data_IF_369277534510
#
_entry.id   IF_369277534510
#
_cell.length_a   1.000
_cell.length_b   1.000
_cell.length_c   1.000
_cell.angle_alpha   90.00
_cell.angle_beta   90.00
_cell.angle_gamma   90.00
#
_symmetry.space_group_name_H-M   'P 1'
#
loop_
_entity.id
_entity.type
_entity.pdbx_description
1 polymer ?
#
# COMPACT_ATOMS: atom_id res chain seq x y z
N UNK A 1 -7.55 12.64 -30.79
CA UNK A 1 -7.97 13.36 -29.53
C UNK A 1 -7.56 12.68 -28.13
N UNK A 2 -7.70 11.33 -28.42
CA UNK A 2 -7.48 11.31 -26.37
C UNK A 2 -6.06 11.17 -25.76
N UNK A 3 -4.85 11.31 -26.69
CA UNK A 3 -3.51 11.88 -26.55
C UNK A 3 -3.37 12.95 -25.89
N UNK A 4 -4.11 14.32 -26.46
CA UNK A 4 -3.97 15.60 -26.03
C UNK A 4 -4.51 15.55 -24.74
N UNK A 5 -5.82 14.96 -24.56
CA UNK A 5 -6.49 14.78 -23.24
C UNK A 5 -5.54 13.95 -21.92
N UNK A 6 -4.56 13.14 -22.29
CA UNK A 6 -3.72 12.43 -21.73
C UNK A 6 -2.69 13.04 -21.03
N UNK A 7 -2.01 14.26 -22.27
CA UNK A 7 -0.73 15.30 -21.76
C UNK A 7 -1.39 15.92 -21.30
N UNK A 8 -2.90 16.80 -21.20
CA UNK A 8 -3.15 17.58 -20.71
C UNK A 8 -3.16 17.39 -19.21
N UNK A 9 -4.26 16.11 -18.87
CA UNK A 9 -3.99 15.68 -17.62
C UNK A 9 -2.73 15.61 -16.40
N UNK A 10 -1.82 14.88 -17.34
CA UNK A 10 -0.48 14.83 -16.70
C UNK A 10 0.01 16.26 -16.69
N UNK A 11 0.21 17.20 -17.44
CA UNK A 11 0.75 18.63 -16.73
C UNK A 11 0.01 19.27 -16.05
N UNK A 12 -1.77 18.83 -15.88
CA UNK A 12 -1.92 19.86 -14.65
C UNK A 12 -1.95 19.07 -13.06
N UNK A 13 -1.74 17.67 -13.83
CA UNK A 13 -1.76 17.40 -12.10
C UNK A 13 -0.43 17.68 -11.73
N UNK A 14 0.89 17.29 -12.51
CA UNK A 14 2.37 17.37 -11.78
C UNK A 14 2.88 19.02 -11.51
N UNK A 15 1.59 20.01 -12.36
CA UNK A 15 2.21 21.55 -12.15
C UNK A 15 1.01 21.78 -10.87
N UNK A 16 0.05 21.16 -10.90
CA UNK A 16 -0.42 21.57 -9.62
C UNK A 16 -0.06 20.62 -8.14
N UNK A 17 0.45 19.47 -8.46
CA UNK A 17 0.82 19.41 -7.26
C UNK A 17 2.18 19.96 -6.62
N UNK A 18 3.04 20.29 -7.96
CA UNK A 18 4.15 20.93 -7.63
C UNK A 18 4.04 22.43 -6.96
N UNK A 19 2.92 23.24 -7.06
CA UNK A 19 2.23 24.46 -6.90
C UNK A 19 1.99 24.36 -5.48
N UNK A 20 0.79 23.51 -5.30
CA UNK A 20 0.34 23.00 -3.57
C UNK A 20 1.48 22.16 -3.05
N UNK A 21 1.90 21.34 -3.55
CA UNK A 21 3.22 21.05 -2.55
C UNK A 21 4.08 22.53 -1.89
N UNK A 22 4.27 23.07 -3.25
CA UNK A 22 5.18 24.02 -2.19
C UNK A 22 4.91 24.99 -1.33
N UNK A 23 3.26 25.40 -1.79
CA UNK A 23 2.62 26.08 -0.96
C UNK A 23 2.41 25.43 0.76
N UNK A 24 2.11 23.62 0.59
CA UNK A 24 2.53 22.90 1.72
C UNK A 24 3.58 23.03 2.68
N UNK A 25 4.34 23.65 2.06
CA UNK A 25 5.80 23.17 2.56
C UNK A 25 5.60 24.27 3.08
N UNK A 26 5.42 25.75 2.69
CA UNK A 26 5.49 26.87 3.49
C UNK A 26 4.69 27.21 4.68
N UNK A 27 3.40 26.36 4.62
CA UNK A 27 2.15 26.21 5.18
C UNK A 27 2.64 25.30 6.42
N UNK A 28 4.04 24.51 6.25
CA UNK A 28 4.53 23.18 7.42
C UNK A 28 3.45 22.36 7.31
N UNK A 29 3.01 21.47 6.07
CA UNK A 29 1.75 20.78 6.19
C UNK A 29 2.30 19.29 5.79
N UNK A 30 1.76 18.17 5.42
CA UNK A 30 2.44 17.09 5.01
C UNK A 30 1.97 17.67 3.25
N UNK A 31 3.25 17.29 2.34
CA UNK A 31 3.07 17.26 0.87
C UNK A 31 1.53 16.56 0.17
N UNK A 32 1.55 15.23 0.97
CA UNK A 32 0.94 14.38 0.76
C UNK A 32 -0.77 15.11 0.67
N UNK A 33 -0.89 15.96 2.09
CA UNK A 33 -2.55 16.83 1.78
C UNK A 33 -2.70 17.67 0.57
N UNK A 34 -1.52 18.20 0.12
CA UNK A 34 -1.50 18.90 -1.19
C UNK A 34 -1.58 18.24 -3.13
N UNK A 35 -1.15 17.05 -2.39
CA UNK A 35 -1.17 16.13 -4.08
C UNK A 35 -3.18 15.41 -3.30
N UNK A 36 -3.72 15.27 -2.53
CA UNK A 36 -5.03 14.82 -1.97
C UNK A 36 -5.98 16.39 -2.94
N UNK A 37 -5.28 17.44 -2.19
CA UNK A 37 -5.99 18.53 -2.98
C UNK A 37 -6.10 19.04 -4.34
N UNK A 38 -5.09 18.66 -4.93
CA UNK A 38 -4.54 18.47 -6.15
C UNK A 38 -5.81 17.65 -6.82
N UNK A 39 -5.75 16.28 -6.29
CA UNK A 39 -6.94 15.66 -7.40
C UNK A 39 -8.17 16.07 -6.68
N UNK A 40 -8.22 16.07 -5.36
CA UNK A 40 -10.08 16.66 -5.57
C UNK A 40 -10.64 17.90 -5.53
N UNK A 41 -9.56 19.05 -6.42
CA UNK A 41 -10.14 20.31 -7.41
C UNK A 41 -9.75 19.79 -8.95
N UNK A 42 -9.01 18.86 -9.33
CA UNK A 42 -8.59 18.56 -10.84
C UNK A 42 -9.55 17.50 -11.58
N UNK A 43 -9.91 16.19 -10.24
CA UNK A 43 -10.15 15.63 -10.55
C UNK A 43 -12.53 16.00 -11.32
N UNK A 44 -13.24 14.47 -11.34
CA UNK A 44 -14.46 14.60 -11.85
C UNK A 44 -15.30 15.36 -11.09
N UNK A 45 -14.83 15.71 -9.24
CA UNK A 45 -15.82 15.90 -8.66
C UNK A 45 -15.55 17.56 -8.27
N UNK A 46 -14.33 18.22 -8.69
CA UNK A 46 -13.83 19.34 -8.18
C UNK A 46 -13.85 19.70 -10.12
N UNK A 47 -13.43 20.56 -10.76
CA UNK A 47 -12.97 21.33 -11.99
C UNK A 47 -13.17 20.26 -13.45
N UNK A 48 -13.14 19.10 -13.24
CA UNK A 48 -13.34 18.25 -14.07
C UNK A 48 -12.43 18.19 -15.04
N UNK A 49 -11.17 18.96 -14.70
CA UNK A 49 -10.04 19.05 -15.70
C UNK A 49 -9.54 17.77 -16.41
N UNK A 50 -9.78 16.76 -15.32
CA UNK A 50 -9.13 15.28 -15.54
C UNK A 50 -10.23 14.36 -15.46
N UNK A 51 -11.04 14.01 -16.56
CA UNK A 51 -12.49 13.51 -16.53
C UNK A 51 -12.17 11.87 -16.94
N UNK A 52 -10.92 11.23 -17.35
CA UNK A 52 -10.88 10.12 -17.42
C UNK A 52 -10.19 9.34 -16.03
N UNK A 53 -10.72 8.95 -15.22
CA UNK A 53 -10.06 8.23 -14.29
C UNK A 53 -9.55 7.01 -14.55
N UNK A 54 -9.41 6.54 -15.96
CA UNK A 54 -9.52 5.12 -15.42
C UNK A 54 -7.62 4.78 -16.24
N UNK A 55 -7.63 5.55 -16.80
CA UNK A 55 -6.03 5.98 -17.58
C UNK A 55 -4.87 6.27 -16.12
N UNK A 56 -5.62 7.24 -15.37
CA UNK A 56 -4.58 7.34 -13.85
C UNK A 56 -4.70 6.65 -13.01
N UNK A 57 -5.58 5.70 -12.99
CA UNK A 57 -5.67 4.44 -11.70
C UNK A 57 -4.60 3.47 -12.31
N UNK A 58 -4.35 3.57 -13.31
CA UNK A 58 -3.30 2.40 -14.36
C UNK A 58 -2.05 2.78 -14.06
N UNK A 59 -1.74 4.45 -14.37
CA UNK A 59 -0.40 4.61 -13.92
C UNK A 59 -0.37 5.01 -12.31
N UNK A 60 -0.88 5.32 -11.78
CA UNK A 60 -0.97 5.21 -9.81
C UNK A 60 -0.43 3.56 -9.40
N UNK A 61 -1.03 2.58 -10.21
CA UNK A 61 -0.89 1.07 -9.32
C UNK A 61 0.56 1.24 -10.10
N UNK A 62 0.91 1.52 -11.09
CA UNK A 62 2.43 1.28 -11.69
C UNK A 62 3.03 1.77 -10.44
N UNK A 63 3.12 3.40 -10.21
CA UNK A 63 3.67 4.29 -9.37
C UNK A 63 3.92 3.61 -7.70
N UNK A 64 2.94 2.59 -7.57
CA UNK A 64 2.70 2.04 -6.14
C UNK A 64 3.82 1.13 -5.98
N UNK A 65 3.62 -0.22 -7.35
CA UNK A 65 4.79 -0.87 -7.24
C UNK A 65 6.16 -0.49 -7.65
N UNK A 66 6.14 0.37 -7.93
CA UNK A 66 7.60 0.37 -8.03
C UNK A 66 8.17 0.99 -6.73
N UNK A 67 6.95 2.24 -6.12
CA UNK A 67 7.53 2.48 -4.81
C UNK A 67 7.84 1.78 -3.73
N UNK A 68 7.05 0.91 -3.53
CA UNK A 68 7.11 -0.79 -3.02
C UNK A 68 8.21 -1.43 -3.48
N UNK A 69 8.44 -1.60 -4.36
CA UNK A 69 9.83 -1.90 -5.03
C UNK A 69 10.84 -1.49 -4.28
N UNK A 70 11.22 0.24 -4.88
CA UNK A 70 12.04 0.98 -4.16
C UNK A 70 12.26 0.51 -3.21
N UNK A 71 11.19 0.81 -1.78
CA UNK A 71 10.87 0.26 -0.45
C UNK A 71 11.91 -0.97 0.02
N UNK A 72 11.66 -2.01 -0.55
CA UNK A 72 11.88 -3.52 -0.75
C UNK A 72 13.37 -3.39 -0.94
N UNK A 73 13.67 -2.68 -2.15
CA UNK A 73 15.54 -2.83 -2.62
C UNK A 73 16.09 -1.86 -1.42
N UNK A 74 15.65 -1.23 -0.54
CA UNK A 74 16.55 -0.73 0.61
C UNK A 74 16.19 -1.50 2.67
N UNK A 75 15.82 -2.85 1.79
CA UNK A 75 15.73 -3.39 3.05
C UNK A 75 16.54 -4.79 3.06
N UNK A 76 17.46 -5.08 4.20
CA UNK A 76 18.04 -6.00 4.67
C UNK A 76 17.52 -7.55 5.17
N UNK A 77 16.74 -8.31 4.22
CA UNK A 77 16.15 -9.43 4.65
C UNK A 77 16.35 -9.74 6.18
N UNK A 78 17.53 -9.88 6.64
CA UNK A 78 17.93 -10.32 8.63
C UNK A 78 17.42 -9.34 9.54
N UNK A 79 17.72 -8.03 8.78
CA UNK A 79 17.23 -6.78 9.60
C UNK A 79 15.32 -6.65 9.75
N UNK A 80 14.97 -6.70 8.78
CA UNK A 80 13.58 -7.16 8.53
C UNK A 80 12.67 -8.59 9.62
N UNK A 81 13.25 -9.50 9.81
CA UNK A 81 12.83 -10.32 10.19
C UNK A 81 13.20 -10.12 11.71
N UNK A 82 14.19 -9.43 12.12
CA UNK A 82 14.52 -8.82 13.36
C UNK A 82 13.06 -8.10 13.80
N UNK A 83 13.46 -7.12 13.10
CA UNK A 83 11.86 -5.78 13.33
C UNK A 83 10.16 -6.31 13.32
N UNK A 84 10.41 -7.54 12.55
CA UNK A 84 8.86 -8.18 12.59
C UNK A 84 8.68 -9.06 13.53
N UNK A 85 9.59 -9.53 14.31
CA UNK A 85 9.68 -9.90 15.75
C UNK A 85 9.26 -9.04 17.17
N UNK A 86 9.98 -7.60 16.60
CA UNK A 86 9.62 -6.48 17.68
C UNK A 86 8.10 -6.20 17.57
N UNK A 87 8.09 -6.11 16.26
CA UNK A 87 6.84 -5.76 15.94
C UNK A 87 5.17 -6.39 16.02
N UNK A 88 5.79 -7.79 16.27
CA UNK A 88 4.42 -8.47 15.61
C UNK A 88 3.76 -8.47 16.65
N UNK A 89 3.93 -8.07 18.01
CA UNK A 89 2.86 -8.73 19.23
C UNK A 89 1.87 -6.68 19.49
N UNK A 90 2.70 -5.98 18.81
CA UNK A 90 2.05 -4.81 18.72
C UNK A 90 1.10 -4.48 17.57
N UNK A 91 1.26 -5.42 16.71
CA UNK A 91 0.59 -5.26 15.42
C UNK A 91 -0.41 -5.85 15.26
N UNK A 92 -0.62 -7.32 16.19
CA UNK A 92 -1.65 -7.98 16.23
C UNK A 92 -2.51 -7.55 17.20
N UNK A 93 -2.37 -7.00 18.55
CA UNK A 93 -2.93 -6.39 19.49
C UNK A 93 -3.48 -5.06 18.64
N UNK A 94 -2.90 -4.25 17.88
CA UNK A 94 -3.66 -3.09 17.70
C UNK A 94 -5.12 -3.83 16.56
N UNK A 95 -4.04 -4.09 15.40
CA UNK A 95 -4.95 -4.44 14.24
C UNK A 95 -6.09 -5.37 15.17
N UNK A 96 -6.28 -6.29 16.21
CA UNK A 96 -7.10 -6.94 17.02
C UNK A 96 -8.27 -5.94 17.57
N UNK A 97 -7.53 -4.94 18.11
CA UNK A 97 -8.32 -3.60 18.69
C UNK A 97 -9.51 -3.22 17.82
N UNK A 98 -9.12 -2.65 16.82
CA UNK A 98 -9.53 -1.65 15.49
C UNK A 98 -10.62 -2.84 14.61
N UNK A 99 -10.22 -3.84 14.77
CA UNK A 99 -11.37 -5.20 14.10
C UNK A 99 -12.46 -4.89 15.36
N UNK A 100 -11.90 -5.65 16.20
CA UNK A 100 -13.59 -5.36 17.28
C UNK A 100 -14.34 -3.79 17.56
N UNK A 101 -13.35 -2.82 17.47
CA UNK A 101 -14.01 -1.65 17.64
C UNK A 101 -14.73 -1.50 16.38
N UNK A 102 -14.35 -1.71 15.00
CA UNK A 102 -15.43 -1.96 13.46
C UNK A 102 -16.16 -2.47 13.58
N UNK A 103 -16.04 -3.49 14.03
CA UNK A 103 -16.95 -4.31 14.30
C UNK A 103 -18.36 -4.18 15.29
N UNK A 104 -17.94 -3.59 16.35
CA UNK A 104 -18.52 -3.03 17.25
C UNK A 104 -19.21 -1.46 17.09
N UNK A 105 -18.80 -1.08 16.29
CA UNK A 105 -19.44 0.37 15.57
C UNK A 105 -20.19 -0.07 14.35
N UNK A 106 -20.26 -1.36 13.37
CA UNK A 106 -20.54 -1.71 12.55
C UNK A 106 -22.18 -2.25 13.08
N UNK A 107 -22.26 -3.19 13.96
CA UNK A 107 -23.17 -3.70 14.62
C UNK A 107 -23.87 -2.77 15.65
N UNK A 108 -23.33 -1.54 16.34
CA UNK A 108 -24.19 -0.22 17.07
C UNK A 108 -24.88 0.57 15.67
N UNK A 109 -24.44 0.92 14.47
CA UNK A 109 -24.94 1.22 13.53
C UNK A 109 -26.24 0.28 12.46
N UNK A 110 -26.79 -0.79 13.52
CA UNK A 110 -27.33 -1.55 12.45
C UNK A 110 -26.94 -2.32 11.23
N UNK A 111 -25.74 -2.69 11.07
CA UNK A 111 -25.43 -3.52 10.07
C UNK A 111 -25.43 -4.95 10.28
N UNK A 112 -25.44 -6.09 9.40
CA UNK A 112 -26.10 -7.46 9.57
C UNK A 112 -24.12 -7.70 9.55
N UNK A 113 -24.48 -9.11 10.51
CA UNK A 113 -23.10 -9.46 11.24
C UNK A 113 -21.57 -9.50 10.34
N UNK A 114 -22.34 -9.55 8.80
CA UNK A 114 -21.26 -9.81 7.72
C UNK A 114 -20.64 -8.68 7.35
N UNK A 115 -21.31 -7.79 7.27
CA UNK A 115 -21.09 -6.39 7.06
C UNK A 115 -20.25 -5.80 8.27
N UNK A 116 -20.94 -5.95 9.57
CA UNK A 116 -19.99 -5.31 10.61
C UNK A 116 -18.35 -6.40 10.59
N UNK A 117 -18.15 -7.23 10.36
CA UNK A 117 -17.24 -8.20 10.25
C UNK A 117 -16.10 -7.50 8.92
N UNK A 118 -16.85 -7.17 7.58
CA UNK A 118 -15.67 -6.83 6.88
C UNK A 118 -15.26 -4.76 7.15
N UNK A 119 -16.33 -4.50 7.86
CA UNK A 119 -16.16 -3.20 7.57
C UNK A 119 -14.99 -3.08 9.27
N UNK A 120 -15.36 -4.03 9.48
CA UNK A 120 -14.13 -4.53 10.76
C UNK A 120 -12.80 -4.90 10.43
N UNK A 121 -12.79 -6.20 9.83
CA UNK A 121 -11.54 -5.91 8.65
C UNK A 121 -11.41 -4.50 7.96
N UNK A 122 -11.62 -3.99 7.40
CA UNK A 122 -11.03 -2.66 6.49
C UNK A 122 -10.65 -1.88 7.66
N UNK A 123 -11.09 -1.78 9.16
CA UNK A 123 -10.70 -0.93 9.65
C UNK A 123 -9.39 -1.12 10.97
N UNK A 124 -8.46 -2.67 10.21
CA UNK A 124 -7.27 -3.35 10.84
C UNK A 124 -6.84 -2.05 10.56
N UNK A 125 -6.06 -2.37 9.02
CA UNK A 125 -5.59 -1.68 8.28
C UNK A 125 -5.39 -0.16 8.39
N UNK A 126 -3.55 0.39 8.25
CA UNK A 126 -3.63 1.21 7.54
C UNK A 126 -3.04 1.43 6.31
N UNK A 127 -2.90 2.86 5.81
CA UNK A 127 -2.27 3.19 4.36
C UNK A 127 -0.60 3.26 4.54
N UNK A 128 -0.35 1.94 3.91
CA UNK A 128 1.55 2.15 4.35
C UNK A 128 2.17 3.38 3.33
N UNK A 129 1.26 4.08 2.03
CA UNK A 129 1.63 4.55 1.44
C UNK A 129 1.82 5.92 2.48
N UNK A 130 0.36 6.49 3.08
CA UNK A 130 0.56 7.66 3.94
C UNK A 130 1.25 7.29 4.81
N UNK A 131 1.45 6.27 5.87
CA UNK A 131 2.78 6.53 6.74
C UNK A 131 4.26 6.74 6.65
N UNK A 132 4.62 5.88 5.48
CA UNK A 132 5.69 6.16 4.92
C UNK A 132 5.81 7.91 4.32
N UNK A 133 4.73 8.51 3.77
CA UNK A 133 5.07 9.68 3.06
C UNK A 133 4.65 10.96 4.39
N UNK A 134 4.02 10.61 5.43
CA UNK A 134 4.07 10.96 6.70
C UNK A 134 5.40 11.02 7.49
N UNK A 135 6.31 10.39 7.04
CA UNK A 135 7.52 10.10 7.97
C UNK A 135 8.65 11.24 7.20
N UNK A 136 9.00 11.89 7.82
CA UNK A 136 10.08 12.67 6.92
C UNK A 136 10.92 12.02 6.77
N UNK A 137 10.93 11.69 5.78
CA UNK A 137 12.43 11.34 4.69
C UNK A 137 13.70 11.33 5.14
N UNK A 138 14.60 12.69 6.51
CA UNK A 138 15.56 12.37 6.51
C UNK A 138 16.30 11.99 7.58
N UNK A 139 15.26 11.76 9.02
CA UNK A 139 15.79 11.78 9.97
C UNK A 139 14.59 9.76 10.62
N UNK A 140 13.90 9.57 10.02
CA UNK A 140 13.45 8.59 10.38
C UNK A 140 13.43 7.11 10.06
N UNK A 141 13.81 7.61 8.59
CA UNK A 141 14.11 5.71 7.64
C UNK A 141 15.52 5.16 8.72
N UNK A 142 16.50 5.91 8.58
CA UNK A 142 17.60 5.57 9.53
C UNK A 142 17.19 5.22 10.61
N UNK A 143 16.39 5.87 11.59
CA UNK A 143 16.44 5.54 12.97
C UNK A 143 15.25 4.39 13.42
N UNK A 144 15.63 3.48 14.76
CA UNK A 144 14.69 2.86 15.03
C UNK A 144 13.45 2.29 14.89
N UNK A 145 12.96 3.33 15.44
CA UNK A 145 11.80 3.90 15.57
C UNK A 145 11.00 3.97 14.10
N UNK A 146 11.49 4.30 12.88
CA UNK A 146 10.88 4.63 11.31
C UNK A 146 10.56 3.19 10.96
N UNK A 147 12.10 2.07 11.03
CA UNK A 147 12.22 0.73 10.69
C UNK A 147 11.53 -0.11 11.43
N UNK A 148 11.10 0.36 12.47
CA UNK A 148 9.98 -0.58 13.57
C UNK A 148 8.22 -0.55 12.74
N UNK A 149 8.11 1.30 12.50
CA UNK A 149 6.94 1.61 11.85
C UNK A 149 6.76 0.82 10.58
N UNK A 150 7.90 1.47 9.62
CA UNK A 150 7.79 0.24 8.28
C UNK A 150 7.81 -1.31 8.65
N UNK A 151 7.72 -1.89 9.67
CA UNK A 151 7.95 -3.29 9.99
C UNK A 151 6.36 -3.79 10.46
N UNK A 152 5.76 -2.62 11.06
CA UNK A 152 4.44 -2.70 11.33
C UNK A 152 3.46 -2.44 10.10
N UNK A 153 3.93 -1.70 9.40
CA UNK A 153 2.88 -1.08 8.02
C UNK A 153 3.06 -2.70 7.10
N UNK A 154 4.10 -3.31 7.52
CA UNK A 154 4.22 -4.29 6.22
C UNK A 154 3.61 -5.84 6.81
N UNK A 155 3.72 -5.57 8.12
CA UNK A 155 2.91 -7.11 8.89
C UNK A 155 1.44 -6.82 8.42
N UNK A 156 1.13 -5.62 8.87
CA UNK A 156 -0.27 -5.04 8.29
C UNK A 156 -0.70 -5.31 7.11
N UNK A 157 0.04 -5.69 6.02
CA UNK A 157 0.10 -5.84 5.09
C UNK A 157 -0.06 -7.28 4.53
N UNK A 158 1.04 -7.87 5.17
CA UNK A 158 0.42 -9.62 4.96
C UNK A 158 -0.65 -9.96 5.83
N UNK A 159 -1.13 -9.28 7.22
CA UNK A 159 -2.30 -9.66 7.75
C UNK A 159 -3.51 -9.78 6.58
N UNK A 160 -3.53 -8.26 6.02
CA UNK A 160 -4.54 -7.97 5.01
C UNK A 160 -4.59 -9.21 3.89
N UNK A 161 -3.72 -9.53 3.43
CA UNK A 161 -3.68 -10.72 2.25
C UNK A 161 -4.28 -11.73 2.66
N UNK A 162 -3.86 -11.99 4.00
CA UNK A 162 -4.56 -13.17 4.63
C UNK A 162 -6.36 -12.80 5.15
N UNK A 163 -6.30 -11.97 5.37
CA UNK A 163 -7.89 -11.59 5.53
C UNK A 163 -8.39 -11.19 4.67
N UNK A 164 -8.12 -11.04 3.33
CA UNK A 164 -8.63 -10.70 1.89
C UNK A 164 -9.20 -11.88 1.58
N UNK A 165 -7.74 -12.88 1.57
CA UNK A 165 -8.44 -14.52 1.10
C UNK A 165 -9.29 -15.06 1.84
N UNK A 166 -9.46 -15.17 3.55
CA UNK A 166 -10.94 -15.83 4.12
C UNK A 166 -11.64 -14.95 3.79
N UNK A 167 -11.96 -13.68 3.24
CA UNK A 167 -13.10 -12.76 3.11
C UNK A 167 -13.63 -13.36 1.88
N UNK A 168 -12.87 -13.80 0.60
CA UNK A 168 -13.05 -14.34 -0.31
C UNK A 168 -13.59 -15.22 -0.76
N UNK A 169 -12.82 -16.36 0.24
CA UNK A 169 -13.34 -18.18 0.46
C UNK A 169 -14.63 -17.96 1.27
N UNK A 170 -15.02 -17.13 1.60
CA UNK A 170 -16.47 -16.81 2.30
C UNK A 170 -17.65 -16.71 1.75
N UNK A 171 -17.21 -16.03 0.60
CA UNK A 171 -17.93 -15.52 -0.21
C UNK A 171 -18.82 -16.39 -1.76
N UNK A 172 -17.67 -16.91 -1.86
CA UNK A 172 -17.81 -17.90 -2.99
C UNK A 172 -18.59 -18.98 -2.94
N UNK A 173 -19.83 -19.25 -2.47
CA UNK A 173 -21.02 -19.90 -1.79
C UNK A 173 -20.56 -21.04 -2.76
N UNK A 174 -19.05 -22.10 -2.98
CA UNK A 174 -19.34 -23.42 -3.64
C UNK A 174 -18.09 -23.72 -4.58
N UNK A 175 -16.97 -22.45 -5.23
CA UNK A 175 -16.22 -22.67 -5.38
C UNK A 175 -14.90 -22.71 -4.97
N UNK A 176 -15.13 -24.18 -4.28
CA UNK A 176 -13.51 -25.18 -3.64
C UNK A 176 -12.36 -23.69 -3.46
N UNK A 177 -11.75 -24.22 -2.52
CA UNK A 177 -10.69 -23.71 -1.84
C UNK A 177 -9.77 -23.51 -2.87
N UNK A 178 -9.73 -23.55 -4.06
CA UNK A 178 -8.46 -23.83 -5.30
C UNK A 178 -8.34 -22.01 -5.55
N UNK A 179 -8.85 -21.48 -5.53
CA UNK A 179 -8.47 -19.89 -6.10
C UNK A 179 -7.63 -19.53 -4.64
N UNK A 180 -7.68 -19.94 -3.23
CA UNK A 180 -7.16 -19.77 -2.09
C UNK A 180 -6.09 -20.43 -2.58
N UNK A 181 -5.60 -21.79 -2.99
CA UNK A 181 -4.93 -22.60 -2.95
C UNK A 181 -3.60 -21.77 -3.82
N UNK A 182 -4.04 -21.94 -5.00
CA UNK A 182 -3.41 -20.80 -6.26
C UNK A 182 -2.68 -19.70 -5.43
N UNK A 183 -3.10 -19.05 -4.62
CA UNK A 183 -3.03 -17.58 -4.77
C UNK A 183 -2.07 -17.40 -3.40
N UNK A 184 -1.91 -18.46 -2.24
CA UNK A 184 -0.91 -18.76 -0.73
C UNK A 184 0.74 -19.70 -1.68
N UNK A 185 0.05 -20.39 -2.84
CA UNK A 185 0.99 -21.41 -3.22
C UNK A 185 1.85 -20.36 -4.68
N UNK A 186 0.85 -19.59 -4.78
CA UNK A 186 1.61 -18.14 -5.74
C UNK A 186 3.00 -17.43 -4.96
N UNK A 187 3.31 -17.35 -3.59
CA UNK A 187 4.13 -16.94 -3.14
C UNK A 187 5.27 -17.52 -3.14
N UNK A 188 5.42 -18.19 -2.44
CA UNK A 188 6.76 -19.49 -2.49
C UNK A 188 7.16 -19.25 -4.11
N UNK A 189 6.19 -19.87 -4.93
CA UNK A 189 6.75 -20.36 -6.50
C UNK A 189 7.58 -18.61 -6.66
N UNK A 190 7.06 -17.67 -6.21
CA UNK A 190 7.41 -16.01 -6.67
C UNK A 190 8.60 -16.44 -5.83
N UNK A 191 9.00 -16.85 -4.81
CA UNK A 191 10.26 -16.29 -4.18
C UNK A 191 11.35 -17.55 -4.37
N UNK A 192 10.99 -18.81 -4.55
CA UNK A 192 11.55 -19.66 -5.60
C UNK A 192 12.19 -19.13 -7.20
N UNK A 193 11.60 -18.55 -7.94
CA UNK A 193 11.49 -17.43 -8.90
C UNK A 193 12.73 -16.78 -8.87
N UNK A 194 12.35 -15.93 -7.67
CA UNK A 194 13.02 -14.58 -7.44
C UNK A 194 14.35 -15.12 -7.46
N UNK A 195 14.76 -16.18 -6.45
CA UNK A 195 16.12 -16.80 -5.54
C UNK A 195 16.52 -17.59 -6.68
N UNK A 196 16.13 -18.24 -8.00
CA UNK A 196 16.59 -18.86 -8.69
C UNK A 196 17.34 -18.23 -9.54
N UNK A 197 16.65 -16.86 -9.69
CA UNK A 197 17.26 -15.44 -10.69
C UNK A 197 18.17 -14.51 -10.52
N UNK A 198 18.21 -14.75 -9.06
CA UNK A 198 19.31 -13.72 -8.15
C UNK A 198 20.28 -14.53 -7.99
N UNK A 199 20.24 -16.37 -8.01
CA UNK A 199 21.15 -17.25 -8.15
C UNK A 199 22.08 -17.13 -9.36
N UNK A 200 21.29 -17.36 -10.40
CA UNK A 200 21.82 -18.37 -11.43
C UNK A 200 21.83 -16.99 -12.50
N UNK A 201 21.12 -15.76 -12.46
CA UNK A 201 21.05 -14.96 -13.43
C UNK A 201 22.07 -13.83 -13.09
N UNK A 202 21.44 -12.88 -11.89
CA UNK A 202 22.07 -12.07 -11.73
C UNK A 202 23.34 -11.95 -11.15
N UNK A 203 23.47 -12.89 -10.23
CA UNK A 203 24.66 -12.84 -9.58
C UNK A 203 25.79 -13.43 -10.76
N UNK A 204 25.97 -14.13 -11.47
CA UNK A 204 26.85 -13.98 -12.28
C UNK A 204 27.23 -13.21 -13.70
N UNK A 205 25.84 -12.41 -13.52
CA UNK A 205 26.16 -11.08 -14.52
C UNK A 205 26.97 -10.18 -14.16
N UNK A 206 26.65 -10.42 -12.75
CA UNK A 206 27.10 -8.76 -11.52
C UNK A 206 29.07 -9.40 -12.24
N UNK A 207 28.83 -10.25 -11.75
CA UNK A 207 30.63 -11.03 -11.36
C UNK A 207 31.07 -11.00 -12.75
N UNK A 208 30.50 -10.56 -13.66
CA UNK A 208 31.38 -10.72 -15.36
C UNK A 208 31.39 -9.38 -15.43
N UNK A 209 30.72 -8.38 -14.91
CA UNK A 209 30.85 -7.07 -15.26
C UNK A 209 31.98 -6.02 -14.17
N UNK A 210 32.35 -6.38 -13.05
CA UNK A 210 33.29 -6.62 -12.32
C UNK A 210 34.37 -7.20 -12.19
#
# INVERSE_FOLDING_TARGET
MADANVVSAVFVVFTGAAVLATAALFARQAMIVAYIAVGAIAGPSGFGLVRDAGWLEGVSEIGIMFLLYLLGLNMVPAQLWRMFREAINVTLLSSLAFLALGVALGVGLGFAPREAAVAGCAMMFSSTIIGLKLLPTTALHHQHMGQVIISILLLQDLIAIVALLLLQGSASGGEGYWPFVRQVLGLPVLIGVAYVAEHWVIEPLLRRFD
#
